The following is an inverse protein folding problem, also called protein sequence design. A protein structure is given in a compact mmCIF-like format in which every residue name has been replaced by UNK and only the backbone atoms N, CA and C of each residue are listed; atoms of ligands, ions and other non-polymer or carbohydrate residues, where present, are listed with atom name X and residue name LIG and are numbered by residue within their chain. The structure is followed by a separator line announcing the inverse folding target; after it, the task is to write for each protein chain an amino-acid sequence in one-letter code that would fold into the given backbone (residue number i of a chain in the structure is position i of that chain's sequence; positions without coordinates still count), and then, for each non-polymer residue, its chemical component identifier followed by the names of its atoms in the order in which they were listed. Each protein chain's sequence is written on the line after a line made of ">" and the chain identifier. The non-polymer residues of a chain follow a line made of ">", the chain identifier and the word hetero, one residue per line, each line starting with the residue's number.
data_IF_314334895097
#
_entry.id   IF_314334895097
#
_cell.length_a   1.000
_cell.length_b   1.000
_cell.length_c   1.000
_cell.angle_alpha   90.00
_cell.angle_beta   90.00
_cell.angle_gamma   90.00
#
_symmetry.space_group_name_H-M   'P 1'
#
loop_
_entity.id
_entity.type
_entity.pdbx_description
1 polymer ?
#
# COMPACT_ATOMS: atom_id res chain seq x y z
N UNK A 1 25.30 -0.69 -4.72
CA UNK A 1 24.49 -1.65 -4.03
C UNK A 1 24.37 -0.96 -2.43
N UNK A 2 23.78 -1.13 -1.34
CA UNK A 2 23.68 -0.64 -0.05
C UNK A 2 23.61 -1.52 1.03
N UNK A 3 23.80 -2.75 0.67
CA UNK A 3 23.87 -3.43 1.63
C UNK A 3 22.09 -3.89 2.85
N UNK A 4 21.29 -3.10 1.85
CA UNK A 4 20.07 -3.02 2.82
C UNK A 4 19.06 -4.25 2.50
N UNK A 5 18.62 -4.00 3.63
CA UNK A 5 17.41 -5.66 3.91
C UNK A 5 16.22 -5.43 2.96
N UNK A 6 15.57 -6.63 2.40
CA UNK A 6 14.32 -6.53 2.09
C UNK A 6 13.00 -6.58 2.52
N UNK A 7 13.03 -7.29 3.33
CA UNK A 7 12.20 -7.81 4.43
C UNK A 7 12.86 -7.38 5.84
N UNK A 8 11.99 -6.25 6.55
CA UNK A 8 13.11 -6.07 7.91
C UNK A 8 11.85 -5.60 8.76
N UNK A 9 12.43 -6.06 10.32
CA UNK A 9 11.78 -6.34 11.41
C UNK A 9 11.64 -4.58 11.89
N UNK A 10 10.46 -4.02 12.36
CA UNK A 10 9.59 -2.58 12.38
C UNK A 10 11.15 -1.70 13.07
N UNK A 11 11.95 -2.03 14.48
CA UNK A 11 13.17 -1.60 14.59
C UNK A 11 14.08 -1.06 13.86
N UNK A 12 13.69 -1.41 12.24
CA UNK A 12 14.85 -0.72 11.73
C UNK A 12 14.41 0.43 10.94
N UNK A 13 13.43 0.79 10.95
CA UNK A 13 12.35 1.68 10.89
C UNK A 13 12.07 3.03 11.80
N UNK A 14 12.10 1.99 12.28
CA UNK A 14 11.63 2.97 14.24
C UNK A 14 12.63 2.56 15.06
N UNK A 15 13.97 2.68 15.26
CA UNK A 15 14.66 2.53 16.40
C UNK A 15 14.58 2.45 18.03
N UNK A 16 13.51 3.79 18.02
CA UNK A 16 13.25 4.79 19.06
C UNK A 16 11.93 4.26 19.57
N UNK A 17 11.10 3.57 18.83
CA UNK A 17 10.06 3.16 19.10
C UNK A 17 9.90 1.98 20.07
N UNK A 18 9.70 2.11 21.27
CA UNK A 18 10.00 0.57 22.25
C UNK A 18 9.23 -0.50 21.75
N UNK A 19 7.74 -0.18 21.10
CA UNK A 19 7.04 -1.08 20.75
C UNK A 19 7.05 -1.96 19.60
N UNK A 20 7.72 -1.45 18.76
CA UNK A 20 8.55 -1.59 16.89
C UNK A 20 9.53 -2.40 17.62
N UNK A 21 10.30 -2.52 18.31
CA UNK A 21 11.28 -3.38 19.15
C UNK A 21 11.09 -5.00 19.60
N UNK A 22 9.92 -5.51 20.16
CA UNK A 22 9.28 -6.26 20.55
C UNK A 22 8.18 -7.37 19.17
N UNK A 23 7.66 -6.39 18.40
CA UNK A 23 6.93 -6.86 17.66
C UNK A 23 7.74 -7.99 16.82
N UNK A 24 7.44 -9.03 16.68
CA UNK A 24 7.75 -9.94 15.78
C UNK A 24 6.81 -10.73 14.87
N UNK A 25 5.52 -10.20 14.72
CA UNK A 25 4.29 -10.99 14.03
C UNK A 25 4.20 -10.21 12.71
N UNK A 26 4.67 -9.18 12.60
CA UNK A 26 4.39 -8.35 11.37
C UNK A 26 5.96 -7.68 11.03
N UNK A 27 6.07 -7.43 9.63
CA UNK A 27 7.14 -7.08 9.03
C UNK A 27 7.33 -5.89 7.90
N UNK A 28 8.58 -4.78 7.79
CA UNK A 28 8.29 -4.09 6.61
C UNK A 28 9.12 -4.63 5.53
N UNK A 29 8.64 -4.46 4.04
CA UNK A 29 8.93 -4.10 3.05
C UNK A 29 9.50 -2.96 2.68
N UNK A 30 10.95 -3.24 2.61
CA UNK A 30 11.79 -1.83 2.37
C UNK A 30 11.27 -1.14 3.82
N UNK A 31 11.61 0.36 3.60
CA UNK A 31 11.03 1.30 4.17
C UNK A 31 9.37 1.32 4.47
N UNK A 32 8.65 1.24 3.64
CA UNK A 32 7.48 2.27 2.90
C UNK A 32 6.05 0.83 3.16
N UNK A 33 6.29 -0.26 3.01
CA UNK A 33 5.10 -1.29 3.53
C UNK A 33 5.22 -2.04 4.58
N UNK A 34 3.91 -2.02 5.29
CA UNK A 34 4.42 -2.78 6.18
C UNK A 34 3.08 -4.08 6.09
N UNK A 35 3.35 -5.41 6.25
CA UNK A 35 2.30 -6.45 6.38
C UNK A 35 2.22 -7.55 7.47
N UNK A 36 0.90 -7.00 8.02
CA UNK A 36 0.34 -7.98 8.83
C UNK A 36 -0.02 -9.39 8.89
N UNK A 37 0.83 -10.22 8.27
CA UNK A 37 0.57 -11.88 8.21
C UNK A 37 -0.51 -12.51 9.29
N UNK A 38 -1.40 -13.07 8.59
CA UNK A 38 -1.81 -14.02 9.80
C UNK A 38 -1.35 -15.41 10.00
N UNK A 39 -1.09 -15.32 11.38
CA UNK A 39 -0.01 -16.30 12.59
C UNK A 39 -0.94 -16.93 13.35
N UNK A 40 -1.41 -17.95 13.31
CA UNK A 40 -1.80 -18.55 13.89
C UNK A 40 -0.89 -20.16 14.24
N UNK A 41 -0.83 -20.74 15.78
CA UNK A 41 -0.92 -22.37 15.82
C UNK A 41 -1.76 -22.92 15.30
N UNK A 42 -2.01 -24.11 14.36
CA UNK A 42 -3.05 -24.69 14.54
C UNK A 42 -3.31 -25.38 15.75
N UNK A 43 -4.45 -24.93 16.34
CA UNK A 43 -4.97 -25.90 17.18
C UNK A 43 -6.29 -25.80 16.20
N UNK A 44 -6.44 -27.44 16.43
CA UNK A 44 -7.71 -28.12 15.15
C UNK A 44 -8.90 -27.40 16.04
N UNK A 45 -8.95 -26.94 17.48
CA UNK A 45 -10.15 -26.85 18.28
C UNK A 45 -10.10 -25.14 17.93
N UNK A 46 -9.39 -24.61 17.55
CA UNK A 46 -9.79 -22.92 17.39
C UNK A 46 -10.66 -22.45 16.39
N UNK A 47 -11.66 -21.30 16.82
CA UNK A 47 -12.31 -20.61 15.56
C UNK A 47 -11.32 -19.74 14.92
N UNK A 48 -11.54 -19.52 13.96
CA UNK A 48 -10.68 -19.04 12.69
C UNK A 48 -10.69 -17.77 13.62
N UNK A 49 -9.69 -16.70 13.69
CA UNK A 49 -9.53 -15.17 13.87
C UNK A 49 -10.24 -14.51 12.88
N UNK A 50 -11.22 -13.99 13.10
CA UNK A 50 -11.42 -12.94 11.98
C UNK A 50 -10.58 -11.56 12.40
N UNK A 51 -10.03 -11.54 12.79
CA UNK A 51 -8.53 -10.50 12.92
C UNK A 51 -8.04 -10.89 13.26
N UNK A 52 -6.57 -10.27 12.84
CA UNK A 52 -4.92 -9.73 13.39
C UNK A 52 -4.73 -8.57 13.85
N UNK A 53 -4.10 -8.93 14.96
CA UNK A 53 -3.87 -8.02 16.06
C UNK A 53 -2.49 -7.61 15.87
N UNK A 54 -2.03 -6.30 15.38
CA UNK A 54 -0.86 -5.58 14.77
C UNK A 54 -0.11 -4.38 15.58
N UNK A 55 0.62 -3.64 15.23
CA UNK A 55 1.02 -2.98 15.77
C UNK A 55 1.60 -1.64 14.33
N UNK A 56 1.34 -0.65 14.56
CA UNK A 56 1.28 0.76 13.55
C UNK A 56 2.03 1.91 14.06
N UNK A 57 3.41 1.69 13.58
CA UNK A 57 4.11 3.18 14.78
C UNK A 57 3.13 4.28 14.50
N UNK A 58 3.39 5.11 15.79
CA UNK A 58 3.16 6.18 15.75
C UNK A 58 3.66 7.27 15.09
N UNK A 59 4.96 7.80 14.99
CA UNK A 59 5.47 8.37 14.70
C UNK A 59 5.65 8.60 13.08
N UNK A 60 4.50 7.74 12.66
CA UNK A 60 4.02 8.18 10.39
C UNK A 60 2.71 7.80 10.68
N UNK A 61 2.22 8.58 9.76
CA UNK A 61 1.00 7.98 8.79
C UNK A 61 0.54 6.86 8.08
N UNK A 62 -0.37 6.33 8.17
CA UNK A 62 -0.21 4.41 7.47
C UNK A 62 -1.70 4.00 6.85
N UNK A 63 -1.84 4.33 5.53
CA UNK A 63 -2.68 3.91 4.87
C UNK A 63 -3.29 2.86 3.94
N UNK A 64 -4.40 2.09 4.15
CA UNK A 64 -4.39 1.14 4.04
C UNK A 64 -4.61 0.46 2.50
N UNK A 65 -4.10 -0.81 2.24
CA UNK A 65 -3.54 -1.26 0.52
C UNK A 65 -4.99 -2.31 -0.32
N UNK A 66 -5.73 -2.81 1.35
CA UNK A 66 -6.94 -3.14 1.06
C UNK A 66 -8.11 -2.89 0.33
N UNK A 67 -8.85 -3.59 -0.44
CA UNK A 67 -9.80 -3.33 -1.41
C UNK A 67 -10.85 -2.44 -0.40
N UNK A 68 -11.35 -3.03 0.44
CA UNK A 68 -12.59 -2.35 1.17
C UNK A 68 -11.98 -1.46 1.99
N UNK A 69 -10.82 -0.79 2.44
CA UNK A 69 -10.60 0.50 2.72
C UNK A 69 -9.24 1.24 2.15
N UNK A 70 -9.14 1.32 0.83
CA UNK A 70 -8.10 1.20 0.29
C UNK A 70 -8.09 2.74 -0.05
N UNK A 71 -6.85 3.00 0.76
CA UNK A 71 -6.10 4.74 0.68
C UNK A 71 -6.97 5.58 2.11
N UNK A 72 -7.67 4.85 2.63
CA UNK A 72 -7.94 5.32 3.95
C UNK A 72 -6.97 5.24 4.94
N UNK A 73 -6.72 6.22 5.45
CA UNK A 73 -5.84 6.14 6.67
C UNK A 73 -6.11 5.13 7.83
N UNK A 74 -5.09 4.82 8.51
CA UNK A 74 -5.45 3.90 9.80
C UNK A 74 -5.11 4.26 10.83
N UNK A 75 -5.61 3.57 11.59
CA UNK A 75 -5.43 4.53 13.49
C UNK A 75 -3.42 4.20 13.72
N UNK A 76 -2.85 4.85 13.73
CA UNK A 76 -1.38 4.35 14.50
C UNK A 76 -1.97 3.32 16.29
N UNK A 77 -0.38 2.94 16.44
CA UNK A 77 -0.98 2.12 17.32
C UNK A 77 -0.92 0.70 17.42
N UNK A 78 -1.23 0.48 18.69
CA UNK A 78 -1.86 -1.34 18.82
C UNK A 78 -2.96 -1.37 18.50
N UNK A 79 -4.11 -1.87 17.34
CA UNK A 79 -4.94 -2.24 16.69
C UNK A 79 -5.53 -3.34 16.18
N UNK A 80 -6.40 -3.96 16.16
CA UNK A 80 -7.57 -5.10 15.72
C UNK A 80 -7.49 -4.69 14.25
N UNK A 81 -7.03 -5.52 13.25
CA UNK A 81 -7.59 -4.99 11.86
C UNK A 81 -8.82 -6.54 11.34
N UNK A 82 -9.49 -6.38 10.58
CA UNK A 82 -10.53 -7.72 9.79
C UNK A 82 -9.74 -7.88 9.19
N UNK A 83 -9.62 -9.62 9.54
CA UNK A 83 -8.90 -10.58 8.08
C UNK A 83 -9.37 -11.62 8.36
N UNK A 84 -10.47 -11.92 7.56
CA UNK A 84 -11.22 -13.02 7.55
C UNK A 84 -10.41 -13.94 6.12
N UNK A 85 -10.78 -15.42 6.48
CA UNK A 85 -10.25 -15.91 4.93
C UNK A 85 -10.50 -15.75 3.79
N UNK A 86 -11.62 -15.05 3.45
CA UNK A 86 -11.77 -13.88 2.39
C UNK A 86 -11.36 -12.43 2.22
N UNK A 87 -10.94 -12.04 3.12
CA UNK A 87 -10.38 -10.52 2.74
C UNK A 87 -8.68 -11.40 2.66
N UNK A 88 -8.33 -9.89 1.80
CA UNK A 88 -6.88 -9.89 1.78
C UNK A 88 -6.05 -9.88 3.50
N UNK A 89 -5.07 -9.81 3.50
CA UNK A 89 -4.15 -9.39 4.92
C UNK A 89 -4.14 -8.07 5.16
N UNK A 90 -3.87 -7.47 6.46
CA UNK A 90 -3.45 -6.56 6.08
C UNK A 90 -1.84 -6.06 5.92
N UNK A 91 -2.08 -5.03 4.87
CA UNK A 91 -1.23 -4.37 3.90
C UNK A 91 -1.66 -2.87 4.03
N UNK A 92 -0.27 -1.88 4.44
CA UNK A 92 -0.29 -0.40 4.89
C UNK A 92 0.94 -0.03 3.94
N UNK A 93 0.54 1.11 3.44
CA UNK A 93 2.02 2.26 3.01
C UNK A 93 1.95 2.89 4.30
N UNK A 94 3.42 3.44 4.42
CA UNK A 94 3.81 4.66 5.31
C UNK A 94 3.94 5.64 4.98
N UNK A 95 3.41 6.68 4.85
CA UNK A 95 3.40 8.21 4.69
C UNK A 95 4.88 8.99 4.56
N UNK A 96 4.97 9.69 3.84
CA UNK A 96 6.56 10.06 2.49
C UNK A 96 6.71 8.97 2.02
N UNK A 97 6.61 8.13 1.60
CA UNK A 97 7.00 6.96 0.80
C UNK A 97 6.33 7.32 -0.60
N UNK A 98 6.65 7.00 -1.64
CA UNK A 98 6.77 6.89 -2.68
C UNK A 98 7.50 5.18 -3.60
N UNK A 99 5.81 4.71 -4.13
CA UNK A 99 6.21 3.31 -4.20
C UNK A 99 5.76 3.44 -5.67
N UNK A 100 6.96 3.29 -6.62
CA UNK A 100 6.67 2.38 -7.65
C UNK A 100 6.05 1.39 -8.05
N UNK A 101 4.71 1.40 -9.07
CA UNK A 101 4.06 0.10 -9.31
C UNK A 101 3.91 -0.21 -10.58
N UNK A 102 3.25 -1.48 -11.42
CA UNK A 102 2.62 -1.99 -12.81
C UNK A 102 1.75 -2.73 -12.23
N UNK A 103 0.59 -1.92 -13.35
CA UNK A 103 -0.66 -2.65 -13.62
C UNK A 103 0.07 -4.54 -13.76
N UNK A 104 -0.80 -5.18 -13.04
CA UNK A 104 -0.44 -6.84 -12.80
C UNK A 104 -0.95 -7.25 -14.10
N UNK A 105 -0.28 -8.52 -14.89
CA UNK A 105 -0.70 -9.65 -15.84
C UNK A 105 -0.27 -10.75 -15.19
N UNK A 106 -0.62 -11.71 -16.05
CA UNK A 106 -0.57 -13.37 -15.74
C UNK A 106 1.13 -13.92 -15.68
N UNK A 107 2.39 -13.07 -16.32
CA UNK A 107 3.26 -13.16 -16.34
C UNK A 107 4.16 -11.59 -16.18
N UNK A 108 5.22 -12.16 -15.95
CA UNK A 108 6.05 -11.02 -15.40
C UNK A 108 6.60 -10.40 -17.03
N UNK A 109 6.93 -11.05 -17.90
CA UNK A 109 7.43 -10.53 -18.96
C UNK A 109 6.24 -9.83 -19.64
N UNK A 110 4.65 -10.24 -19.52
CA UNK A 110 4.02 -8.87 -20.11
C UNK A 110 3.56 -8.25 -19.19
N UNK A 111 3.68 -8.14 -17.43
CA UNK A 111 3.09 -7.08 -17.00
C UNK A 111 4.77 -6.06 -17.03
N UNK A 112 5.48 -6.10 -17.30
CA UNK A 112 6.64 -5.43 -17.50
C UNK A 112 6.49 -4.51 -18.53
N UNK A 113 5.81 -4.65 -19.64
CA UNK A 113 5.45 -3.62 -20.48
C UNK A 113 4.52 -2.99 -20.28
N UNK A 114 3.71 -3.44 -19.08
CA UNK A 114 2.73 -1.75 -19.10
C UNK A 114 3.50 -0.74 -18.53
N UNK A 115 2.88 0.49 -18.10
CA UNK A 115 3.10 1.71 -17.91
C UNK A 115 3.77 1.83 -16.46
N UNK A 116 4.66 2.53 -15.97
CA UNK A 116 4.85 2.60 -14.55
C UNK A 116 3.69 3.46 -13.96
N UNK A 117 3.51 3.14 -12.88
CA UNK A 117 2.57 3.73 -11.61
C UNK A 117 3.09 4.23 -10.33
N UNK A 118 2.75 5.41 -10.03
CA UNK A 118 3.41 5.69 -8.64
C UNK A 118 2.56 5.86 -7.64
N UNK A 119 2.44 4.99 -7.19
CA UNK A 119 1.89 5.83 -5.42
C UNK A 119 2.63 6.62 -4.46
N UNK A 120 1.65 7.37 -4.27
CA UNK A 120 2.81 8.57 -3.22
C UNK A 120 1.71 8.91 -1.60
N UNK A 121 2.31 8.27 -0.91
CA UNK A 121 1.58 8.55 0.67
C UNK A 121 1.96 9.52 1.68
N UNK A 122 1.16 10.65 1.17
CA UNK A 122 1.38 12.04 2.28
C UNK A 122 1.54 11.28 4.04
N UNK A 123 2.36 12.24 4.90
CA UNK A 123 1.98 12.09 5.73
C UNK A 123 1.40 13.00 6.86
N UNK A 124 0.85 12.86 8.01
CA UNK A 124 0.17 14.13 8.25
C UNK A 124 0.38 15.41 8.04
N UNK A 125 2.36 15.45 8.56
CA UNK A 125 2.66 16.65 8.09
C UNK A 125 3.16 16.65 6.08
N UNK A 126 2.33 17.16 5.40
CA UNK A 126 1.98 16.74 4.21
C UNK A 126 3.27 17.58 3.60
N UNK A 127 3.60 18.42 4.21
CA UNK A 127 4.71 19.59 3.76
C UNK A 127 5.88 19.18 3.74
N UNK A 128 6.22 17.18 4.06
CA UNK A 128 7.44 16.93 4.53
C UNK A 128 7.52 15.93 2.70
N UNK A 129 8.93 15.73 3.01
CA UNK A 129 9.07 15.54 0.93
C UNK A 129 8.48 14.03 1.51
N UNK A 130 7.80 13.26 0.13
CA UNK A 130 7.65 11.79 -0.04
C UNK A 130 8.81 12.04 -1.21
N UNK A 131 9.67 10.47 -0.89
CA UNK A 131 10.40 9.99 -1.77
C UNK A 131 10.58 8.57 -2.35
N UNK A 132 10.80 8.24 -3.40
CA UNK A 132 10.98 6.93 -3.71
C UNK A 132 12.04 6.73 -4.65
N UNK A 133 12.60 5.48 -4.94
CA UNK A 133 13.88 5.32 -6.05
C UNK A 133 12.86 3.59 -6.86
N UNK A 134 13.31 4.00 -8.06
CA UNK A 134 13.02 2.71 -9.16
C UNK A 134 14.49 2.23 -9.70
N UNK A 135 14.62 1.65 -9.92
CA UNK A 135 15.36 0.57 -10.52
C UNK A 135 14.99 -0.40 -11.48
N UNK A 136 15.41 -0.13 -12.77
CA UNK A 136 14.82 -1.24 -13.56
C UNK A 136 16.05 -1.18 -14.89
N UNK A 137 16.02 -2.48 -15.17
CA UNK A 137 16.91 -3.53 -16.06
C UNK A 137 16.48 -4.31 -16.94
N UNK A 138 16.93 -4.87 -17.80
CA UNK A 138 16.48 -6.15 -18.40
C UNK A 138 15.73 -6.88 -17.51
N UNK A 139 15.81 -7.77 -16.37
CA UNK A 139 15.51 -8.79 -15.52
C UNK A 139 16.31 -9.83 -15.73
N UNK A 140 16.76 -10.41 -16.46
CA UNK A 140 17.32 -11.79 -17.03
C UNK A 140 18.68 -11.79 -17.74
N UNK A 141 19.58 -10.22 -17.25
CA UNK A 141 21.23 -10.07 -18.08
C UNK A 141 21.77 -10.72 -16.70
N UNK A 142 23.16 -11.74 -17.58
CA UNK A 142 23.78 -11.99 -15.96
C UNK A 142 24.78 -11.14 -15.48
N UNK A 143 24.88 -9.57 -16.21
CA UNK A 143 25.53 -8.56 -15.80
C UNK A 143 24.97 -7.21 -15.68
N UNK A 144 24.20 -6.84 -14.19
CA UNK A 144 23.25 -6.19 -14.35
C UNK A 144 24.17 -5.10 -13.81
N UNK A 145 25.10 -4.79 -13.81
CA UNK A 145 26.35 -3.69 -13.54
C UNK A 145 26.10 -2.61 -15.06
N UNK A 146 25.58 -2.90 -16.17
CA UNK A 146 25.82 -2.29 -17.46
C UNK A 146 24.78 -2.30 -17.86
N UNK A 147 23.09 -3.56 -17.64
CA UNK A 147 21.55 -2.59 -18.32
C UNK A 147 20.45 -2.69 -17.06
N UNK A 148 21.42 -1.43 -16.35
CA UNK A 148 19.61 -0.36 -15.87
C UNK A 148 19.53 0.19 -15.65
N UNK A 149 19.11 1.14 -15.30
CA UNK A 149 18.32 2.77 -14.82
C UNK A 149 17.79 2.86 -13.80
N UNK A 150 18.31 4.16 -13.25
CA UNK A 150 17.48 4.19 -11.68
C UNK A 150 16.95 5.44 -11.87
N UNK A 151 15.85 5.98 -11.36
CA UNK A 151 15.53 7.33 -11.08
C UNK A 151 15.15 7.61 -9.48
N UNK A 152 15.63 8.71 -9.16
CA UNK A 152 15.30 9.29 -7.68
C UNK A 152 14.03 9.83 -7.91
N UNK A 153 12.94 9.77 -7.38
CA UNK A 153 11.47 10.15 -7.24
C UNK A 153 11.23 11.03 -6.14
N UNK A 154 11.16 12.06 -6.32
CA UNK A 154 10.50 13.14 -4.83
C UNK A 154 9.64 13.76 -5.49
N UNK A 155 8.32 14.30 -4.50
CA UNK A 155 7.40 14.76 -3.84
C UNK A 155 7.53 15.88 -3.14
N UNK A 156 7.11 17.05 -3.53
CA UNK A 156 6.98 18.24 -2.47
C UNK A 156 5.38 18.30 -2.66
N UNK A 157 5.13 18.86 -1.24
CA UNK A 157 3.81 19.67 -1.61
C UNK A 157 3.80 21.09 -0.42
N UNK A 158 3.58 22.23 -0.91
CA UNK A 158 3.17 23.35 -0.34
C UNK A 158 1.66 23.63 -0.33
N UNK A 159 1.70 24.71 0.59
CA UNK A 159 0.18 25.73 0.57
C UNK A 159 -0.51 26.08 -0.79
N UNK A 160 0.22 26.14 -1.84
CA UNK A 160 -0.30 26.80 -3.54
C UNK A 160 0.22 25.90 -4.37
N UNK A 161 0.53 24.70 -3.88
CA UNK A 161 1.49 24.13 -5.23
C UNK A 161 2.15 22.68 -4.50
N UNK A 162 1.81 21.81 -5.92
CA UNK A 162 2.33 20.34 -5.67
C UNK A 162 3.63 20.00 -6.53
N UNK A 163 4.22 19.39 -6.22
CA UNK A 163 5.66 19.39 -7.51
C UNK A 163 6.08 17.53 -7.08
N UNK A 164 6.40 16.65 -8.77
CA UNK A 164 6.48 15.85 -8.36
C UNK A 164 8.24 15.70 -9.33
N UNK A 165 8.79 15.44 -8.91
CA UNK A 165 10.34 15.73 -9.44
C UNK A 165 11.14 13.86 -9.50
N UNK A 166 11.05 13.68 -10.89
CA UNK A 166 12.12 12.28 -11.48
C UNK A 166 13.31 12.65 -12.06
N UNK A 167 14.28 12.23 -11.37
CA UNK A 167 15.96 12.61 -11.75
C UNK A 167 16.37 11.17 -11.76
N UNK A 168 16.79 11.34 -13.17
CA UNK A 168 17.50 9.97 -13.25
C UNK A 168 18.76 10.23 -12.99
N UNK A 169 19.11 9.20 -12.67
CA UNK A 169 21.04 8.71 -11.86
C UNK A 169 21.81 8.45 -13.15
N UNK A 170 22.66 8.84 -13.70
CA UNK A 170 23.67 8.69 -14.45
C UNK A 170 24.57 7.56 -14.06
N UNK A 171 25.95 7.05 -15.40
CA UNK A 171 25.03 6.41 -16.73
C UNK A 171 25.19 4.90 -16.88
N UNK A 172 24.52 3.76 -18.27
CA UNK A 172 25.03 3.37 -18.68
C UNK A 172 24.38 2.80 -20.20
N UNK A 173 25.08 2.41 -20.90
CA UNK A 173 25.31 2.21 -22.43
C UNK A 173 24.28 1.53 -23.48
N UNK A 174 23.34 0.20 -22.98
CA UNK A 174 22.39 -0.39 -23.95
C UNK A 174 20.83 0.27 -23.67
N UNK A 175 20.68 0.13 -24.54
CA UNK A 175 19.23 0.10 -24.54
C UNK A 175 18.52 -0.66 -24.10
N UNK A 176 18.15 -0.72 -22.90
CA UNK A 176 16.53 -1.47 -22.27
C UNK A 176 15.54 -0.27 -22.58
N UNK A 177 14.21 -1.34 -22.76
CA UNK A 177 12.69 -0.84 -23.23
C UNK A 177 12.57 -0.55 -21.56
N UNK A 178 12.00 1.03 -21.51
CA UNK A 178 11.65 1.59 -20.67
C UNK A 178 10.19 2.37 -20.67
N UNK A 179 9.49 2.05 -20.16
CA UNK A 179 7.53 2.21 -20.28
C UNK A 179 7.58 3.51 -19.99
N UNK A 180 6.86 4.50 -20.28
CA UNK A 180 6.26 5.35 -19.72
C UNK A 180 5.81 5.27 -18.36
N UNK A 181 5.73 6.15 -17.29
CA UNK A 181 4.96 6.87 -16.24
C UNK A 181 3.64 6.97 -16.60
N UNK A 182 2.56 6.66 -16.47
CA UNK A 182 1.19 7.21 -16.81
C UNK A 182 0.10 7.65 -15.61
N UNK A 183 0.56 6.72 -14.56
CA UNK A 183 -0.77 6.92 -13.15
C UNK A 183 0.10 7.21 -12.37
N UNK A 184 -0.10 8.03 -11.56
CA UNK A 184 0.10 8.86 -10.43
C UNK A 184 -0.95 8.62 -9.45
N UNK A 185 -1.00 7.94 -7.96
CA UNK A 185 -2.35 8.11 -7.00
C UNK A 185 -1.43 8.56 -5.98
N UNK A 186 -1.95 9.72 -5.41
CA UNK A 186 -1.66 10.47 -3.59
C UNK A 186 -3.03 10.21 -2.79
N UNK A 187 -2.51 9.30 -1.93
CA UNK A 187 -3.04 9.57 -0.70
C UNK A 187 -2.73 10.48 0.56
N UNK A 188 -4.12 10.72 1.09
CA UNK A 188 -3.77 12.31 1.84
C UNK A 188 -3.52 13.23 1.64
N UNK A 189 -3.73 13.41 0.07
CA UNK A 189 -3.79 15.13 -0.70
C UNK A 189 -4.91 15.78 -0.11
N UNK A 190 -4.62 16.91 0.58
CA UNK A 190 -5.25 17.44 1.55
C UNK A 190 -5.99 18.76 0.67
N UNK A 191 -5.24 19.03 -0.28
CA UNK A 191 -5.55 20.60 -0.90
C UNK A 191 -6.61 19.83 -2.16
N UNK A 192 -7.37 20.91 -2.65
CA UNK A 192 -8.09 21.39 -3.74
C UNK A 192 -7.75 21.49 -4.90
N UNK A 193 -7.43 20.33 -6.06
CA UNK A 193 -5.94 20.71 -7.13
C UNK A 193 -6.63 21.28 -8.16
N UNK A 194 -5.75 22.21 -8.74
CA UNK A 194 -6.29 23.38 -9.90
C UNK A 194 -5.72 22.29 -11.46
N UNK A 195 -6.07 21.16 -12.02
CA UNK A 195 -5.52 20.44 -13.01
C UNK A 195 -5.11 21.49 -14.15
N UNK A 196 -6.04 22.21 -14.48
CA UNK A 196 -5.42 23.45 -15.81
C UNK A 196 -4.51 24.11 -15.84
N UNK A 197 -3.73 24.15 -14.18
CA UNK A 197 -2.49 24.67 -14.17
C UNK A 197 -1.05 24.06 -14.10
N UNK A 198 -1.63 22.84 -14.62
CA UNK A 198 -0.12 21.40 -14.61
C UNK A 198 0.25 22.02 -15.70
N UNK A 199 2.01 21.67 -15.40
CA UNK A 199 3.25 21.92 -16.27
C UNK A 199 3.95 20.79 -16.20
N UNK A 200 4.04 20.03 -17.13
CA UNK A 200 5.86 19.44 -17.49
C UNK A 200 6.34 19.90 -17.79
N UNK A 201 7.41 19.91 -16.97
CA UNK A 201 9.11 20.81 -17.34
C UNK A 201 8.70 22.13 -17.73
N UNK A 202 8.05 22.90 -17.06
CA UNK A 202 7.53 24.08 -17.37
C UNK A 202 6.93 24.55 -18.67
N UNK A 203 6.60 23.14 -18.96
CA UNK A 203 5.56 23.45 -20.47
C UNK A 203 3.88 23.53 -20.02
N UNK A 204 3.09 24.24 -19.95
CA UNK A 204 1.86 23.98 -20.18
C UNK A 204 1.30 22.28 -20.53
N UNK A 205 0.67 21.68 -19.60
CA UNK A 205 -0.07 20.46 -19.90
C UNK A 205 -1.52 19.95 -18.89
N UNK A 206 -2.20 20.14 -19.95
CA UNK A 206 -3.33 20.32 -18.89
C UNK A 206 -4.06 18.65 -18.73
N UNK A 207 -4.13 18.12 -16.93
CA UNK A 207 -4.35 17.37 -16.48
C UNK A 207 -5.98 16.91 -16.47
N UNK A 208 -6.84 17.74 -16.80
CA UNK A 208 -8.48 17.91 -16.50
C UNK A 208 -8.86 16.48 -16.92
N UNK A 209 -8.50 16.48 -18.19
CA UNK A 209 -9.27 15.22 -18.71
C UNK A 209 -9.02 13.78 -18.77
N UNK A 210 -7.83 13.92 -17.36
CA UNK A 210 -6.98 12.82 -17.54
C UNK A 210 -6.37 12.47 -15.30
N UNK A 211 -6.88 13.57 -14.82
CA UNK A 211 -6.73 13.68 -13.24
C UNK A 211 -8.22 13.48 -12.42
N UNK A 212 -8.46 12.77 -11.26
CA UNK A 212 -9.31 13.34 -10.65
C UNK A 212 -8.95 13.32 -9.16
N UNK A 213 -9.77 14.02 -8.43
CA UNK A 213 -9.53 13.96 -6.98
C UNK A 213 -10.99 13.76 -6.31
N UNK A 214 -10.39 12.91 -5.15
CA UNK A 214 -11.72 12.74 -4.36
C UNK A 214 -11.27 13.33 -2.94
N UNK A 215 -12.38 13.87 -2.26
CA UNK A 215 -11.98 15.28 -1.53
C UNK A 215 -12.34 14.28 -0.28
N UNK A 216 -13.31 13.21 -0.33
CA UNK A 216 -13.85 12.55 1.31
C UNK A 216 -12.65 11.51 1.01
N UNK A 217 -12.10 11.03 0.99
CA UNK A 217 -10.83 10.01 0.52
C UNK A 217 -9.22 10.49 0.73
N UNK A 218 -9.67 12.12 0.19
CA UNK A 218 -8.50 12.44 -0.07
C UNK A 218 -7.26 11.91 -0.72
N UNK A 219 -7.85 11.47 -2.07
CA UNK A 219 -6.76 10.88 -2.98
C UNK A 219 -7.19 11.40 -4.20
N UNK A 220 -6.15 11.53 -4.69
CA UNK A 220 -5.46 12.43 -6.14
C UNK A 220 -5.34 10.95 -6.77
N UNK A 221 -5.76 11.53 -8.11
CA UNK A 221 -5.27 10.27 -8.97
C UNK A 221 -5.08 10.64 -10.56
N UNK A 222 -3.99 10.67 -11.41
CA UNK A 222 -3.35 11.10 -12.32
C UNK A 222 -3.33 9.96 -13.21
N UNK A 223 -4.05 9.85 -14.34
CA UNK A 223 -3.90 8.48 -15.60
C UNK A 223 -4.15 9.31 -16.85
N UNK A 224 -2.58 9.51 -17.07
CA UNK A 224 -2.44 10.26 -18.12
C UNK A 224 -1.48 9.49 -19.62
N UNK A 225 -2.30 8.96 -20.69
CA UNK A 225 -1.46 8.07 -21.50
C UNK A 225 -0.09 8.67 -21.94
N UNK A 226 0.86 7.92 -21.55
CA UNK A 226 2.62 8.52 -21.84
C UNK A 226 2.50 9.87 -21.28
N UNK A 227 2.10 10.28 -19.93
CA UNK A 227 2.38 11.29 -19.08
C UNK A 227 3.57 11.41 -18.69
N UNK A 228 4.93 10.42 -18.74
CA UNK A 228 6.09 11.10 -18.74
C UNK A 228 6.60 9.73 -19.56
N UNK A 229 7.79 10.31 -20.62
CA UNK A 229 8.73 9.65 -20.63
C UNK A 229 9.92 9.39 -19.76
N UNK A 230 10.28 8.49 -19.44
CA UNK A 230 10.84 7.79 -18.30
C UNK A 230 12.50 7.63 -19.09
N UNK A 231 12.22 7.15 -20.21
CA UNK A 231 13.87 7.30 -20.86
C UNK A 231 14.59 8.47 -21.36
N UNK A 232 13.92 9.30 -20.93
CA UNK A 232 14.83 10.53 -20.89
C UNK A 232 15.54 10.33 -19.82
N UNK A 233 17.16 11.22 -20.11
CA UNK A 233 18.38 11.59 -19.54
C UNK A 233 18.49 12.71 -18.50
N UNK A 234 17.09 13.54 -18.51
CA UNK A 234 17.17 14.44 -18.24
C UNK A 234 16.17 14.36 -16.81
N UNK A 235 16.16 15.64 -15.85
CA UNK A 235 15.12 15.59 -14.67
C UNK A 235 13.83 15.72 -15.36
N UNK A 236 12.91 15.08 -14.93
CA UNK A 236 11.43 15.80 -15.42
C UNK A 236 10.86 16.04 -13.71
N UNK A 237 9.93 17.47 -14.13
CA UNK A 237 8.86 17.70 -13.29
C UNK A 237 7.78 17.95 -13.60
N UNK A 238 6.90 17.03 -12.89
CA UNK A 238 5.19 17.56 -12.88
C UNK A 238 5.01 18.59 -11.68
N UNK A 239 4.47 19.50 -11.82
CA UNK A 239 4.41 20.74 -11.21
C UNK A 239 2.35 21.15 -11.54
N UNK A 240 1.60 21.66 -10.17
CA UNK A 240 0.05 21.90 -10.37
C UNK A 240 -0.17 22.99 -9.12
N UNK A 241 -1.04 23.94 -9.42
CA UNK A 241 -0.99 24.78 -8.35
C UNK A 241 -2.67 24.06 -7.65
N UNK A 242 -2.77 24.71 -6.35
CA UNK A 242 -4.43 23.87 -5.77
C UNK A 242 -4.71 24.99 -4.80
N UNK A 243 -5.60 25.05 -4.16
CA UNK A 243 -6.74 25.70 -3.50
C UNK A 243 -5.94 25.25 -2.08
N UNK A 244 -5.96 26.01 -0.87
CA UNK A 244 -6.15 25.59 0.17
C UNK A 244 -7.60 25.17 0.83
N UNK A 245 -7.79 24.30 1.39
CA UNK A 245 -9.11 23.67 1.82
C UNK A 245 -8.94 23.62 3.35
N UNK A 246 -10.35 24.65 3.94
CA UNK A 246 -9.72 24.51 5.49
C UNK A 246 -10.18 22.74 6.19
N UNK A 247 -8.72 22.28 6.52
CA UNK A 247 -9.41 21.30 7.10
C UNK A 247 -10.20 20.76 8.14
N UNK A 248 -10.59 19.92 7.33
CA UNK A 248 -11.95 19.51 8.13
C UNK A 248 -11.46 17.93 8.13
N UNK A 249 -11.28 17.49 9.64
CA UNK A 249 -10.83 15.95 9.88
C UNK A 249 -12.00 15.41 9.35
N UNK A 250 -11.54 14.13 8.51
CA UNK A 250 -12.92 12.94 8.15
C UNK A 250 -13.43 12.11 9.81
N UNK A 251 -14.96 12.17 9.65
CA UNK A 251 -15.31 11.72 10.88
C UNK A 251 -14.65 10.79 10.87
N UNK A 252 -14.08 10.62 12.66
CA UNK A 252 -13.88 9.37 13.26
C UNK A 252 -14.56 8.25 12.92
N UNK A 253 -14.70 7.32 12.80
CA UNK A 253 -15.47 6.06 13.16
C UNK A 253 -16.27 6.04 14.41
N UNK A 254 -17.12 6.02 14.86
CA UNK A 254 -17.75 5.86 16.37
C UNK A 254 -16.89 5.07 17.15
N UNK A 255 -16.40 5.52 18.36
CA UNK A 255 -15.84 4.53 18.82
C UNK A 255 -16.71 3.55 19.66
N UNK A 256 -16.42 2.59 19.20
CA UNK A 256 -17.58 0.79 19.69
C UNK A 256 -16.56 0.97 21.16
N UNK A 257 -17.10 1.67 22.46
CA UNK A 257 -17.17 1.49 23.65
C UNK A 257 -17.33 0.39 24.25
N UNK A 258 -16.78 -0.25 24.12
CA UNK A 258 -17.43 -1.76 24.91
C UNK A 258 -17.92 -1.53 26.25
N UNK A 259 -18.80 -1.42 26.75
CA UNK A 259 -19.09 -1.26 28.36
C UNK A 259 -18.83 -2.51 28.84
N UNK A 260 -17.79 -2.66 29.62
CA UNK A 260 -17.69 -3.89 30.86
C UNK A 260 -18.80 -3.89 31.54
N UNK A 261 -20.08 -4.35 31.22
CA UNK A 261 -20.63 -4.64 32.65
C UNK A 261 -20.51 -5.56 33.72
N UNK A 262 -19.66 -5.39 34.31
CA UNK A 262 -19.52 -6.07 35.67
C UNK A 262 -20.90 -7.09 36.27
N UNK A 263 -21.08 -7.72 35.86
CA UNK A 263 -22.09 -8.71 36.55
C UNK A 263 -21.29 -9.44 37.64
N UNK A 264 -21.49 -9.21 38.48
CA UNK A 264 -21.26 -10.25 40.02
C UNK A 264 -22.44 -10.42 40.82
N UNK A 265 -23.16 -11.94 40.23
CA UNK A 265 -23.70 -12.45 41.01
C UNK A 265 -23.12 -13.94 41.10
N UNK A 266 -22.53 -14.99 41.91
CA UNK A 266 -22.71 -15.83 42.48
C UNK A 266 -23.96 -16.72 42.69
N UNK A 267 -23.98 -17.78 41.92
CA UNK A 267 -24.95 -19.12 42.29
C UNK A 267 -24.72 -20.33 42.16
N UNK A 268 -24.41 -20.69 43.69
CA UNK A 268 -24.59 -22.90 43.33
C UNK A 268 -25.03 -23.54 43.08
N UNK A 269 -25.20 -24.02 41.94
CA UNK A 269 -26.12 -24.93 41.43
C UNK A 269 -25.58 -26.29 41.44
N UNK A 270 -25.80 -27.28 42.34
CA UNK A 270 -25.36 -28.86 41.88
C UNK A 270 -26.48 -29.12 41.28
N UNK A 271 -26.36 -30.02 40.31
CA UNK A 271 -26.78 -31.37 40.04
C UNK A 271 -26.18 -32.53 39.11
N UNK A 272 -25.89 -33.45 38.52
CA UNK A 272 -25.62 -34.56 37.58
C UNK A 272 -26.30 -34.52 36.75
N UNK A 273 -24.81 -35.40 35.26
CA UNK A 273 -25.08 -35.87 34.29
C UNK A 273 -26.16 -36.76 34.22
N UNK A 274 -26.94 -36.70 32.87
CA UNK A 274 -27.15 -37.68 32.64
C UNK A 274 -26.63 -37.99 30.63
N UNK A 275 -26.10 -39.63 30.98
CA UNK A 275 -26.14 -40.51 30.50
C UNK A 275 -26.49 -40.34 28.85
N UNK A 276 -26.18 -40.29 27.83
CA UNK A 276 -26.74 -40.96 26.59
C UNK A 276 -25.97 -41.13 25.33
N UNK A 277 -26.06 -42.29 24.98
CA UNK A 277 -25.42 -42.82 23.73
C UNK A 277 -26.01 -42.65 22.99
N UNK A 278 -25.50 -42.10 21.45
CA UNK A 278 -26.05 -42.38 20.06
C UNK A 278 -24.85 -42.67 18.98
N UNK A 279 -25.49 -43.61 18.25
CA UNK A 279 -23.95 -44.49 17.17
C UNK A 279 -23.82 -43.29 16.13
N UNK A 280 -23.07 -43.20 15.43
CA UNK A 280 -22.17 -42.83 13.71
C UNK A 280 -23.14 -42.90 12.94
N UNK A 281 -22.98 -42.01 12.32
CA UNK A 281 -22.84 -42.47 10.79
C UNK A 281 -22.22 -41.37 9.60
N UNK A 282 -20.74 -41.62 9.10
CA UNK A 282 -20.33 -40.85 8.41
C UNK A 282 -21.20 -40.39 6.81
N UNK A 283 -20.85 -39.34 6.00
CA UNK A 283 -20.78 -39.20 4.95
C UNK A 283 -20.17 -37.96 4.23
N UNK A 284 -19.28 -38.05 3.48
CA UNK A 284 -18.71 -36.94 2.80
C UNK A 284 -19.44 -36.95 1.35
N UNK A 285 -19.69 -35.15 1.03
CA UNK A 285 -19.26 -35.10 0.08
C UNK A 285 -18.73 -33.58 -0.58
N UNK A 286 -17.90 -33.98 -1.62
CA UNK A 286 -17.48 -32.70 -2.53
C UNK A 286 -17.66 -33.94 -4.25
N UNK A 287 -17.89 -32.99 -5.29
CA UNK A 287 -18.12 -31.36 -5.13
C UNK A 287 -18.76 -31.21 -6.61
N UNK A 288 -19.67 -30.26 -6.88
CA UNK A 288 -20.06 -29.60 -8.49
C UNK A 288 -20.06 -28.26 -8.65
N UNK A 289 -19.04 -28.22 -9.77
CA UNK A 289 -18.70 -26.50 -10.23
C UNK A 289 -19.74 -26.34 -10.94
N UNK A 290 -19.98 -24.61 -10.70
CA UNK A 290 -20.47 -23.96 -11.64
C UNK A 290 -19.63 -23.01 -12.14
N UNK A 291 -19.66 -22.72 -13.44
CA UNK A 291 -18.71 -21.63 -13.89
C UNK A 291 -19.71 -20.66 -13.65
N UNK A 292 -19.83 -19.48 -13.66
CA UNK A 292 -19.92 -17.56 -14.21
C UNK A 292 -18.76 -16.85 -14.36
N UNK A 293 -18.63 -16.15 -15.16
CA UNK A 293 -17.54 -15.43 -15.49
C UNK A 293 -17.22 -13.61 -14.46
N UNK A 294 -16.52 -13.71 -13.81
CA UNK A 294 -16.68 -12.52 -13.30
C UNK A 294 -14.87 -11.70 -13.38
N UNK A 295 -15.00 -11.21 -14.44
CA UNK A 295 -13.46 -10.12 -14.45
C UNK A 295 -13.70 -9.17 -13.68
N UNK A 296 -13.46 -9.29 -12.18
CA UNK A 296 -13.08 -8.34 -10.99
C UNK A 296 -11.97 -7.74 -10.95
N UNK A 297 -11.67 -6.84 -10.81
CA UNK A 297 -10.22 -6.40 -9.69
C UNK A 297 -9.07 -7.21 -9.75
N UNK A 298 -8.37 -7.22 -10.55
CA UNK A 298 -6.65 -7.79 -10.19
C UNK A 298 -6.34 -6.87 -9.16
N UNK A 299 -6.32 -6.61 -7.85
CA UNK A 299 -5.49 -6.16 -6.86
C UNK A 299 -4.31 -5.59 -6.61
N UNK A 300 -4.50 -4.55 -6.04
CA UNK A 300 -3.25 -3.49 -5.43
C UNK A 300 -2.35 -4.73 -4.81
N UNK A 301 -2.31 -5.93 -4.86
CA UNK A 301 -1.57 -6.35 -3.72
C UNK A 301 -0.81 -7.45 -5.04
N UNK A 302 -1.86 -7.40 -6.11
CA UNK A 302 -1.28 -8.63 -7.04
C UNK A 302 -0.06 -7.44 -8.03
N UNK A 303 -0.08 -6.27 -8.03
CA UNK A 303 0.57 -5.30 -8.57
C UNK A 303 1.94 -5.16 -7.64
N UNK A 304 1.59 -4.95 -6.49
CA UNK A 304 2.95 -4.78 -5.45
C UNK A 304 3.91 -6.20 -5.52
N UNK A 305 3.20 -7.31 -5.57
CA UNK A 305 4.52 -8.40 -5.96
C UNK A 305 5.10 -8.51 -7.31
N UNK A 306 5.21 -8.21 -8.21
CA UNK A 306 5.29 -8.54 -9.24
C UNK A 306 6.65 -7.34 -9.36
N UNK A 307 6.58 -6.10 -8.71
CA UNK A 307 7.67 -5.22 -9.42
C UNK A 307 9.18 -5.14 -8.17
N UNK A 308 9.14 -6.42 -7.61
CA UNK A 308 10.65 -6.12 -6.35
C UNK A 308 11.06 -7.55 -6.13
N UNK A 309 11.28 -8.43 -7.22
CA UNK A 309 12.52 -9.10 -7.61
C UNK A 309 13.81 -8.67 -8.01
N UNK A 310 13.50 -7.18 -8.00
CA UNK A 310 15.28 -6.48 -8.84
C UNK A 310 15.50 -4.96 -8.42
N UNK A 311 14.53 -4.74 -7.23
CA UNK A 311 14.94 -3.20 -6.65
C UNK A 311 15.24 -3.73 -5.14
N UNK A 312 17.14 -4.18 -5.15
CA UNK A 312 18.39 -4.16 -4.27
C UNK A 312 19.40 -3.52 -4.73
#
# INVERSE_FOLDING_TARGET
>A
MSGGTVIRPLFFEFPYDEYARNVSNQFMWGSAILVMPYVMERDHNMEPLNSVHGYLPINATWYSLRENDYGVAAQSGFASHSSTINEFLPVFIRGNSIVPRQSPRATTTASRKNPFELLIALDAKWFRRAAGLLYWDSGDSIDPFYEYRKWQIAYFSSTIRASLVINPAYPQRKSVNIPTLDIIEIFGYVHSPLFETAKLNNVPFDLSDCASYNPSMLILRINCTNLIDMSLRKRQTLTWNHNMEPYVPPPSKPLITSTITTLTSFTKSTHQMPISEAHSTTKAYIPTTSSTNSLKCESALTAMLLLIFYTL
#
